data_IF_113273251297
#
_entry.id   IF_113273251297
#
_cell.length_a   1.000
_cell.length_b   1.000
_cell.length_c   1.000
_cell.angle_alpha   90.00
_cell.angle_beta   90.00
_cell.angle_gamma   90.00
#
_symmetry.space_group_name_H-M   'P 1'
#
loop_
_entity.id
_entity.type
_entity.pdbx_description
1 polymer ?
#
# COMPACT_ATOMS: atom_id res chain seq x y z
N UNK A 1 72.93 19.90 12.03
CA UNK A 1 72.19 20.88 12.83
C UNK A 1 72.28 22.47 12.73
N UNK A 2 71.13 22.98 11.97
CA UNK A 2 71.07 24.25 11.67
C UNK A 2 69.00 24.36 10.88
N UNK A 3 68.42 24.63 10.78
CA UNK A 3 67.73 25.83 11.43
C UNK A 3 66.77 26.35 10.85
N UNK A 4 65.84 26.92 11.79
CA UNK A 4 64.24 27.67 11.35
C UNK A 4 63.17 27.55 10.37
N UNK A 5 61.93 27.51 10.72
CA UNK A 5 61.65 28.67 11.23
C UNK A 5 59.76 27.99 11.57
N UNK A 6 59.35 29.76 12.79
CA UNK A 6 58.03 30.00 13.09
C UNK A 6 57.04 30.71 12.22
N UNK A 7 55.77 30.27 11.89
CA UNK A 7 54.29 30.77 12.24
C UNK A 7 53.51 29.87 12.15
N UNK A 8 52.34 30.08 13.27
CA UNK A 8 51.56 31.46 13.39
C UNK A 8 49.83 31.43 13.02
N UNK A 9 49.37 31.10 13.96
CA UNK A 9 47.84 31.13 13.87
C UNK A 9 46.97 29.83 14.09
N UNK A 10 46.23 30.48 15.45
CA UNK A 10 45.09 29.60 15.94
C UNK A 10 43.83 29.79 15.51
N UNK A 11 42.63 29.29 15.18
CA UNK A 11 41.41 29.27 15.02
C UNK A 11 40.93 28.44 15.98
N UNK A 12 39.95 28.85 16.30
CA UNK A 12 38.97 27.60 17.49
C UNK A 12 37.56 27.39 16.44
N UNK A 13 37.45 26.36 17.22
CA UNK A 13 35.70 25.98 17.36
C UNK A 13 35.02 25.39 15.87
N UNK A 14 34.23 24.38 16.63
CA UNK A 14 32.85 24.43 16.40
C UNK A 14 32.57 23.41 15.09
N UNK A 15 31.59 21.93 15.51
CA UNK A 15 30.44 22.01 15.19
C UNK A 15 30.22 21.01 13.78
N UNK A 16 31.12 19.61 13.90
CA UNK A 16 30.57 18.74 13.56
C UNK A 16 28.86 17.97 13.36
N UNK A 17 28.09 18.73 12.79
CA UNK A 17 26.63 18.34 12.40
C UNK A 17 26.62 17.34 11.94
N UNK A 18 26.11 16.44 13.01
CA UNK A 18 26.06 14.71 12.09
C UNK A 18 24.69 14.53 11.18
N UNK A 19 24.82 15.22 9.95
CA UNK A 19 23.28 15.00 9.49
C UNK A 19 23.57 13.27 9.36
N UNK A 20 22.97 12.90 10.05
CA UNK A 20 21.96 11.74 10.04
C UNK A 20 20.60 11.71 9.06
N UNK A 21 20.93 10.87 7.26
CA UNK A 21 19.72 10.91 6.43
C UNK A 21 18.62 10.18 8.06
N UNK A 22 17.52 10.63 7.94
CA UNK A 22 16.36 10.19 9.13
C UNK A 22 15.57 9.31 7.44
N UNK A 23 16.14 7.41 7.95
CA UNK A 23 15.43 6.86 6.94
C UNK A 23 13.72 7.48 6.96
N UNK A 24 13.85 8.09 6.02
CA UNK A 24 12.38 7.77 5.32
C UNK A 24 12.43 6.33 5.39
N UNK A 25 10.94 5.57 5.95
CA UNK A 25 10.62 4.15 6.34
C UNK A 25 9.65 4.17 4.96
N UNK A 26 10.89 4.08 3.79
CA UNK A 26 10.63 3.55 2.70
C UNK A 26 9.85 1.99 2.87
N UNK A 27 8.87 1.85 3.37
CA UNK A 27 7.89 0.39 2.95
C UNK A 27 8.45 -0.04 1.84
N UNK A 28 9.57 -0.28 1.16
CA UNK A 28 10.06 -1.78 0.82
C UNK A 28 8.66 -2.74 0.47
N UNK A 29 8.15 -2.97 -1.12
CA UNK A 29 7.84 -3.62 -0.90
C UNK A 29 8.94 -4.96 -0.62
N UNK A 30 8.56 -5.94 0.31
CA UNK A 30 9.61 -6.16 1.19
C UNK A 30 9.97 -7.76 0.35
N UNK A 31 10.80 -8.19 -0.37
CA UNK A 31 11.07 -9.16 -0.93
C UNK A 31 11.48 -10.29 -0.15
N UNK A 32 11.22 -11.74 -0.36
CA UNK A 32 11.55 -12.53 1.00
C UNK A 32 12.46 -11.80 1.27
N UNK A 33 12.65 -12.35 3.00
CA UNK A 33 13.57 -12.36 3.96
C UNK A 33 14.73 -13.49 3.64
N UNK A 34 16.04 -13.13 4.37
CA UNK A 34 16.73 -14.16 4.95
C UNK A 34 16.44 -15.51 5.27
N UNK A 35 15.66 -15.12 6.46
CA UNK A 35 15.18 -15.90 7.29
C UNK A 35 13.86 -16.85 6.36
N UNK A 36 13.39 -16.05 5.87
CA UNK A 36 12.12 -17.07 4.80
C UNK A 36 13.15 -18.09 3.94
N UNK A 37 14.08 -17.23 2.88
CA UNK A 37 14.70 -18.24 2.03
C UNK A 37 15.43 -19.64 2.62
N UNK A 38 16.35 -18.98 3.69
CA UNK A 38 16.62 -19.99 4.88
C UNK A 38 15.90 -21.38 5.21
N UNK A 39 14.28 -21.17 5.27
CA UNK A 39 13.45 -21.77 5.74
C UNK A 39 12.71 -22.00 4.53
N UNK A 40 13.45 -22.43 3.27
CA UNK A 40 12.68 -22.77 2.30
C UNK A 40 11.75 -22.15 1.38
N UNK A 41 11.75 -21.39 1.71
CA UNK A 41 10.68 -19.68 0.65
C UNK A 41 9.59 -19.25 1.63
N UNK A 42 8.42 -18.50 1.29
CA UNK A 42 7.57 -18.07 1.78
C UNK A 42 6.57 -19.12 2.33
N UNK A 43 5.81 -18.99 3.11
CA UNK A 43 5.09 -19.64 3.86
C UNK A 43 3.95 -19.53 3.28
N UNK A 44 3.01 -20.86 2.69
CA UNK A 44 1.65 -21.08 2.26
C UNK A 44 1.13 -19.94 2.82
N UNK A 45 0.31 -19.47 1.80
CA UNK A 45 -1.44 -18.58 1.70
C UNK A 45 -2.00 -19.57 2.10
N UNK A 46 -2.12 -20.40 1.95
CA UNK A 46 -3.27 -21.55 2.44
C UNK A 46 -2.67 -22.93 3.40
N UNK A 47 -3.54 -23.28 4.12
CA UNK A 47 -3.35 -24.42 4.76
C UNK A 47 -3.87 -25.74 3.84
N UNK A 48 -3.58 -26.81 4.17
CA UNK A 48 -4.44 -27.99 3.92
C UNK A 48 -5.73 -28.18 4.63
N UNK A 49 -6.05 -27.69 5.66
CA UNK A 49 -7.14 -27.44 6.48
C UNK A 49 -8.22 -26.38 6.76
N UNK A 50 -7.44 -25.51 6.16
CA UNK A 50 -8.45 -24.23 5.72
C UNK A 50 -9.79 -24.39 5.30
N UNK A 51 -10.90 -24.23 6.04
CA UNK A 51 -12.41 -24.09 5.09
C UNK A 51 -13.00 -23.28 3.95
N UNK A 52 -13.46 -23.52 3.51
CA UNK A 52 -13.95 -23.00 2.01
C UNK A 52 -14.44 -21.66 2.18
N UNK A 53 -14.73 -20.80 1.84
CA UNK A 53 -14.33 -19.26 2.47
C UNK A 53 -13.10 -18.58 2.61
N UNK A 54 -12.32 -19.16 2.72
CA UNK A 54 -10.59 -18.25 3.44
C UNK A 54 -10.33 -17.97 2.44
N UNK A 55 -10.18 -16.41 3.02
CA UNK A 55 -9.53 -15.26 2.09
C UNK A 55 -8.00 -15.01 2.29
N UNK A 56 -7.06 -14.74 1.16
CA UNK A 56 -5.72 -14.23 1.72
C UNK A 56 -6.09 -13.33 0.52
N UNK A 57 -5.51 -11.83 0.50
CA UNK A 57 -5.12 -10.68 -0.15
C UNK A 57 -4.01 -10.24 0.15
N UNK A 58 -3.09 -9.83 -0.61
CA UNK A 58 -1.89 -8.86 -0.66
C UNK A 58 -1.46 -8.08 -2.16
N UNK A 59 -0.46 -7.25 -1.69
CA UNK A 59 0.35 -7.13 -3.17
C UNK A 59 1.33 -8.22 -3.98
N UNK A 60 1.65 -8.04 -4.80
CA UNK A 60 1.99 -8.78 -5.42
C UNK A 60 3.40 -8.59 -5.40
N UNK A 61 4.22 -9.05 -4.86
CA UNK A 61 6.19 -9.05 -4.92
C UNK A 61 6.59 -10.12 -5.53
N UNK A 62 6.54 -11.03 -6.36
CA UNK A 62 6.95 -12.10 -7.31
C UNK A 62 5.78 -12.74 -7.89
N UNK A 63 6.51 -12.90 -8.95
CA UNK A 63 5.84 -13.91 -9.64
C UNK A 63 7.00 -14.76 -10.79
N UNK A 64 6.81 -16.29 -10.37
CA UNK A 64 7.47 -17.21 -10.98
C UNK A 64 6.67 -18.28 -11.72
N UNK A 65 7.09 -18.67 -13.06
CA UNK A 65 6.35 -20.17 -13.41
C UNK A 65 7.66 -21.47 -13.03
N UNK A 66 6.91 -22.01 -12.64
CA UNK A 66 7.91 -23.32 -11.85
C UNK A 66 7.30 -24.34 -12.38
N UNK A 67 8.27 -25.48 -12.20
CA UNK A 67 7.36 -27.03 -12.04
C UNK A 67 6.69 -27.43 -10.74
N UNK A 68 5.97 -28.18 -10.62
CA UNK A 68 5.11 -28.83 -9.41
C UNK A 68 6.58 -29.54 -8.65
N UNK A 69 6.72 -29.71 -7.67
CA UNK A 69 7.43 -31.00 -6.79
C UNK A 69 6.30 -31.35 -6.11
N UNK A 70 7.11 -33.00 -5.76
CA UNK A 70 5.54 -33.79 -4.77
C UNK A 70 5.97 -33.30 -3.21
N UNK A 71 4.88 -33.03 -2.47
CA UNK A 71 5.43 -31.80 -1.41
C UNK A 71 6.10 -32.98 0.12
N UNK A 72 6.05 -34.14 -0.50
CA UNK A 72 6.74 -35.32 0.89
C UNK A 72 8.23 -34.87 0.35
N UNK A 73 8.87 -35.72 -1.46
CA UNK A 73 9.83 -36.15 -1.53
C UNK A 73 10.80 -34.54 -2.24
N UNK A 74 9.98 -33.86 -2.62
CA UNK A 74 10.67 -32.10 -3.38
C UNK A 74 11.18 -32.64 -4.90
N UNK A 75 10.46 -34.04 -5.34
CA UNK A 75 11.08 -34.34 -6.56
C UNK A 75 9.60 -33.82 -8.05
N UNK A 76 10.54 -33.66 -8.89
CA UNK A 76 9.88 -32.72 -9.89
C UNK A 76 8.72 -34.16 -10.27
N UNK A 77 7.39 -33.63 -10.51
CA UNK A 77 6.36 -33.80 -11.07
C UNK A 77 5.98 -33.55 -12.34
N UNK A 78 6.21 -35.27 -13.46
CA UNK A 78 5.68 -34.94 -14.29
C UNK A 78 3.96 -35.49 -14.92
N UNK A 79 3.98 -35.28 -16.02
CA UNK A 79 2.66 -35.98 -16.40
C UNK A 79 2.96 -36.97 -17.30
N UNK A 80 1.97 -38.15 -17.11
CA UNK A 80 2.41 -39.46 -17.64
C UNK A 80 2.87 -39.56 -19.22
N UNK A 81 2.96 -38.36 -19.66
CA UNK A 81 3.85 -37.89 -21.17
C UNK A 81 5.26 -37.67 -21.25
N UNK A 82 5.66 -37.64 -20.21
CA UNK A 82 6.92 -37.20 -19.36
C UNK A 82 6.65 -35.36 -19.48
N UNK A 83 6.02 -35.02 -19.93
CA UNK A 83 6.12 -32.98 -19.88
C UNK A 83 6.12 -32.97 -18.42
N UNK A 84 6.97 -31.89 -18.13
CA UNK A 84 6.71 -31.23 -16.98
C UNK A 84 5.48 -31.01 -16.01
N UNK A 85 5.05 -30.91 -14.94
CA UNK A 85 3.91 -30.51 -14.75
C UNK A 85 3.97 -28.67 -14.23
N UNK A 86 3.47 -27.80 -14.80
CA UNK A 86 3.57 -26.43 -14.82
C UNK A 86 2.83 -26.00 -13.57
N UNK A 87 3.58 -24.76 -12.61
CA UNK A 87 3.04 -23.89 -11.36
C UNK A 87 3.29 -22.65 -11.43
N UNK A 88 2.51 -21.55 -11.23
CA UNK A 88 2.84 -19.84 -11.33
C UNK A 88 2.97 -20.11 -9.74
N UNK A 89 4.02 -19.72 -9.30
CA UNK A 89 4.34 -19.14 -7.80
C UNK A 89 4.11 -17.36 -7.54
N UNK A 90 3.15 -17.59 -7.20
CA UNK A 90 2.80 -15.75 -6.33
C UNK A 90 3.35 -15.62 -5.23
N UNK A 91 4.17 -14.80 -5.02
CA UNK A 91 4.67 -13.95 -3.36
C UNK A 91 3.45 -12.47 -3.95
N UNK A 92 3.05 -12.65 -2.07
CA UNK A 92 2.24 -11.66 -1.63
C UNK A 92 2.66 -11.15 -0.73
N UNK A 93 2.85 -9.93 -0.58
CA UNK A 93 3.28 -8.73 1.05
C UNK A 93 1.29 -8.90 1.57
N UNK A 94 1.64 -9.80 2.50
CA UNK A 94 0.00 -9.38 3.53
C UNK A 94 0.25 -8.80 5.01
N UNK A 95 -1.13 -8.73 5.28
CA UNK A 95 -1.05 -8.23 6.54
C UNK A 95 -0.58 -9.66 8.03
N UNK A 96 -0.80 -10.92 7.53
CA UNK A 96 -0.90 -11.99 7.84
C UNK A 96 0.60 -12.21 8.73
N UNK A 97 0.67 -12.57 9.81
CA UNK A 97 2.01 -12.73 10.16
C UNK A 97 2.23 -14.01 11.15
N UNK A 98 2.97 -15.04 11.23
CA UNK A 98 3.17 -16.55 11.93
C UNK A 98 4.14 -15.72 12.87
N UNK A 99 3.66 -16.02 14.13
CA UNK A 99 4.08 -15.73 15.10
C UNK A 99 5.29 -16.74 15.57
N UNK A 100 5.11 -17.99 14.99
CA UNK A 100 5.79 -18.99 15.32
C UNK A 100 7.10 -19.03 14.93
N UNK A 101 6.81 -18.48 13.48
CA UNK A 101 8.46 -17.98 12.56
C UNK A 101 9.07 -16.49 12.49
N UNK A 102 10.24 -17.14 13.51
CA UNK A 102 11.44 -15.60 13.86
C UNK A 102 11.71 -14.95 12.44
N UNK A 103 11.36 -13.95 12.11
CA UNK A 103 11.28 -13.00 11.04
C UNK A 103 10.59 -12.78 9.94
N UNK A 104 9.47 -13.49 10.18
CA UNK A 104 8.44 -13.33 8.98
C UNK A 104 8.23 -12.31 8.35
N UNK A 105 8.24 -11.80 7.15
CA UNK A 105 8.04 -10.63 6.62
C UNK A 105 6.51 -10.42 6.50
N UNK A 106 5.86 -11.60 6.37
CA UNK A 106 4.56 -11.35 6.18
C UNK A 106 4.16 -11.97 4.52
N UNK A 107 5.25 -12.22 3.85
CA UNK A 107 5.05 -12.63 2.70
C UNK A 107 4.17 -14.02 2.53
N UNK A 108 3.14 -14.00 1.88
CA UNK A 108 2.67 -15.65 1.48
C UNK A 108 2.81 -16.20 0.22
N UNK A 109 3.06 -17.27 0.06
CA UNK A 109 2.50 -17.96 -1.60
C UNK A 109 1.82 -18.63 -1.99
N UNK A 110 1.12 -17.88 -2.78
CA UNK A 110 -0.17 -18.58 -3.78
C UNK A 110 0.45 -19.57 -4.96
N UNK A 111 0.12 -20.58 -4.67
CA UNK A 111 0.58 -21.53 -5.60
C UNK A 111 -0.43 -22.17 -6.72
N UNK A 112 -0.99 -21.97 -8.05
CA UNK A 112 -1.56 -21.76 -8.47
C UNK A 112 -0.93 -22.79 -9.72
N UNK A 113 -1.79 -23.87 -9.63
CA UNK A 113 -2.21 -25.03 -10.45
C UNK A 113 -3.22 -25.74 -10.94
N UNK A 114 -2.83 -26.44 -12.38
CA UNK A 114 -4.34 -27.10 -12.83
C UNK A 114 -5.58 -26.16 -13.00
N UNK A 115 -6.52 -26.29 -12.40
CA UNK A 115 -7.59 -25.73 -12.68
C UNK A 115 -7.18 -24.17 -12.43
N UNK A 116 -6.53 -24.01 -11.60
CA UNK A 116 -6.03 -22.51 -10.97
C UNK A 116 -5.73 -21.99 -11.80
N UNK A 117 -5.21 -22.14 -12.72
CA UNK A 117 -4.51 -21.51 -13.49
C UNK A 117 -5.64 -20.76 -14.73
N UNK A 118 -6.12 -21.07 -15.10
CA UNK A 118 -8.07 -20.86 -15.86
C UNK A 118 -8.55 -20.37 -14.96
N UNK A 119 -8.61 -19.85 -13.76
CA UNK A 119 -9.30 -18.96 -12.98
C UNK A 119 -8.99 -18.18 -12.79
N UNK A 120 -7.24 -17.94 -12.49
CA UNK A 120 -6.25 -16.70 -12.53
C UNK A 120 -6.32 -15.94 -13.78
N UNK A 121 -6.25 -16.78 -14.76
CA UNK A 121 -6.43 -15.93 -16.05
C UNK A 121 -8.03 -15.17 -16.44
N UNK A 122 -9.11 -15.92 -16.14
CA UNK A 122 -10.23 -15.19 -16.08
C UNK A 122 -10.06 -14.23 -15.38
N UNK A 123 -9.70 -14.04 -14.06
CA UNK A 123 -9.38 -12.85 -13.16
C UNK A 123 -8.76 -11.46 -13.49
N UNK A 124 -7.57 -12.17 -14.39
CA UNK A 124 -6.69 -11.21 -15.19
C UNK A 124 -7.67 -10.46 -16.15
N UNK A 125 -8.35 -10.36 -17.08
CA UNK A 125 -8.90 -10.52 -18.03
C UNK A 125 -10.01 -9.48 -17.57
N UNK A 126 -10.88 -10.33 -16.89
CA UNK A 126 -11.74 -9.12 -16.16
C UNK A 126 -11.16 -7.91 -15.46
N UNK A 127 -9.90 -7.93 -14.45
CA UNK A 127 -9.36 -6.44 -14.52
C UNK A 127 -8.57 -5.65 -15.44
N UNK A 128 -8.73 -6.10 -16.57
CA UNK A 128 -7.91 -5.32 -17.49
C UNK A 128 -6.33 -5.54 -17.85
N UNK A 129 -5.58 -6.35 -17.19
CA UNK A 129 -4.08 -6.61 -17.14
C UNK A 129 -3.48 -7.80 -18.05
N UNK A 130 -4.52 -8.72 -19.04
CA UNK A 130 -3.95 -9.52 -19.80
C UNK A 130 -4.66 -10.93 -19.19
N UNK A 131 -3.60 -12.25 -19.56
CA UNK A 131 -3.48 -13.22 -19.08
C UNK A 131 -2.79 -13.84 -17.80
N UNK A 132 -2.09 -12.59 -17.13
CA UNK A 132 -1.17 -13.34 -15.89
C UNK A 132 -1.55 -11.60 -15.39
N UNK A 133 -1.39 -11.85 -13.64
CA UNK A 133 -1.05 -10.59 -12.97
C UNK A 133 0.46 -9.93 -13.02
N UNK A 134 0.51 -8.80 -12.46
CA UNK A 134 1.80 -7.72 -12.76
C UNK A 134 2.29 -7.99 -11.24
N UNK A 135 3.60 -7.51 -10.60
CA UNK A 135 4.10 -7.34 -10.32
C UNK A 135 3.95 -5.76 -9.22
N UNK A 136 2.99 -5.80 -8.43
CA UNK A 136 2.46 -4.61 -8.19
C UNK A 136 0.62 -4.67 -7.88
N UNK A 137 0.29 -5.32 -8.63
CA UNK A 137 -1.33 -5.50 -8.46
C UNK A 137 -1.48 -5.96 -7.07
N UNK A 138 -2.56 -6.07 -6.57
CA UNK A 138 -3.26 -6.78 -5.69
C UNK A 138 -3.92 -7.93 -6.06
N UNK A 139 -4.02 -8.67 -4.97
CA UNK A 139 -4.42 -10.12 -5.75
C UNK A 139 -4.95 -10.54 -4.23
N UNK A 140 -6.52 -11.16 -4.59
CA UNK A 140 -7.28 -11.32 -3.52
C UNK A 140 -7.27 -12.99 -4.16
N UNK A 141 -6.97 -14.17 -3.48
CA UNK A 141 -7.45 -15.46 -3.13
C UNK A 141 -8.46 -15.86 -2.62
N UNK A 142 -9.38 -16.54 -2.88
CA UNK A 142 -10.44 -16.95 -2.10
C UNK A 142 -10.78 -18.58 -2.09
N UNK A 143 -10.40 -19.80 -1.06
CA UNK A 143 -10.89 -20.55 -1.66
C UNK A 143 -12.15 -21.00 -1.64
N UNK A 144 -12.90 -21.46 -2.80
CA UNK A 144 -14.07 -21.48 -3.12
C UNK A 144 -14.62 -22.55 -3.31
N UNK A 145 -14.33 -23.65 -3.43
CA UNK A 145 -14.43 -24.85 -3.48
C UNK A 145 -13.62 -26.14 -3.66
N UNK A 146 -14.44 -27.11 -3.50
CA UNK A 146 -13.46 -28.88 -4.02
C UNK A 146 -13.55 -29.31 -5.19
N UNK A 147 -13.19 -29.75 -6.19
CA UNK A 147 -13.59 -30.39 -6.92
C UNK A 147 -13.13 -31.90 -7.08
N UNK A 148 -13.95 -33.07 -7.05
CA UNK A 148 -13.69 -34.34 -6.71
C UNK A 148 -12.40 -35.04 -7.78
N UNK A 149 -11.39 -35.64 -6.80
CA UNK A 149 -10.03 -35.88 -7.64
C UNK A 149 -10.66 -37.42 -8.41
N UNK A 150 -9.94 -36.90 -9.75
CA UNK A 150 -10.20 -38.10 -10.85
C UNK A 150 -9.50 -39.43 -10.74
N UNK A 151 -8.59 -39.38 -9.44
CA UNK A 151 -7.75 -40.81 -9.12
C UNK A 151 -8.07 -41.08 -7.76
N UNK A 152 -9.04 -42.85 -8.00
CA UNK A 152 -9.17 -42.65 -6.82
C UNK A 152 -7.46 -42.71 -5.92
N UNK A 153 -8.02 -42.27 -4.33
CA UNK A 153 -6.80 -42.66 -3.23
C UNK A 153 -6.02 -41.01 -3.47
N UNK A 154 -6.30 -40.15 -4.58
CA UNK A 154 -5.91 -38.78 -4.84
C UNK A 154 -6.65 -37.67 -3.95
N UNK A 155 -6.21 -36.95 -3.32
CA UNK A 155 -7.10 -35.84 -2.48
C UNK A 155 -7.95 -34.57 -3.47
N UNK A 156 -9.02 -34.67 -3.14
CA UNK A 156 -9.49 -33.35 -4.24
C UNK A 156 -9.01 -32.36 -4.65
N UNK A 157 -8.96 -31.55 -6.04
CA UNK A 157 -8.33 -30.56 -5.30
C UNK A 157 -8.98 -28.99 -5.35
N UNK A 158 -8.14 -28.32 -4.47
CA UNK A 158 -8.79 -27.04 -4.00
C UNK A 158 -9.01 -26.28 -5.15
N UNK A 159 -10.22 -25.60 -5.07
CA UNK A 159 -10.32 -24.34 -6.37
C UNK A 159 -10.75 -22.95 -5.65
N UNK A 160 -9.76 -22.12 -6.42
CA UNK A 160 -10.07 -20.79 -5.94
C UNK A 160 -10.76 -19.72 -6.94
N UNK A 161 -11.12 -18.90 -6.33
CA UNK A 161 -11.69 -17.48 -6.99
C UNK A 161 -10.77 -16.70 -6.26
N UNK A 162 -10.40 -16.00 -7.71
CA UNK A 162 -9.41 -14.99 -7.82
C UNK A 162 -10.01 -13.70 -8.00
N UNK A 163 -9.82 -12.44 -7.32
CA UNK A 163 -9.89 -10.50 -7.83
C UNK A 163 -8.24 -10.30 -8.28
N UNK A 164 -8.31 -9.48 -8.76
CA UNK A 164 -7.10 -8.97 -9.69
C UNK A 164 -7.06 -7.56 -9.71
N UNK A 165 -6.48 -6.64 -8.92
CA UNK A 165 -6.95 -5.32 -8.56
C UNK A 165 -5.31 -4.66 -9.30
N UNK A 166 -5.29 -3.88 -10.55
CA UNK A 166 -4.43 -3.21 -10.93
C UNK A 166 -3.96 -2.18 -10.07
N UNK A 167 -2.25 -2.70 -10.10
CA UNK A 167 -1.84 -1.52 -9.19
C UNK A 167 -2.48 0.33 -9.52
N UNK A 168 -2.17 0.87 -10.88
CA UNK A 168 -2.83 2.23 -10.24
C UNK A 168 -4.35 2.16 -9.76
N UNK A 169 -4.95 1.14 -10.02
CA UNK A 169 -6.50 0.66 -9.27
C UNK A 169 -6.23 1.24 -7.64
N UNK A 170 -4.87 0.16 -7.20
CA UNK A 170 -4.32 -0.18 -5.63
C UNK A 170 -4.03 1.23 -5.43
N UNK A 171 -3.33 1.60 -5.94
CA UNK A 171 -2.62 3.21 -5.85
C UNK A 171 -3.86 4.05 -5.33
N UNK A 172 -4.76 4.82 -6.32
CA UNK A 172 -5.81 5.84 -6.63
C UNK A 172 -6.99 4.75 -4.95
N UNK A 173 -6.97 4.03 -4.97
CA UNK A 173 -7.88 3.41 -3.80
C UNK A 173 -6.87 3.49 -2.36
N UNK A 174 -5.67 3.51 -2.76
CA UNK A 174 -4.83 4.06 -1.31
C UNK A 174 -4.91 5.43 -0.93
N UNK A 175 -4.48 6.34 -2.59
CA UNK A 175 -4.72 8.03 -1.83
C UNK A 175 -5.99 8.16 -1.45
N UNK A 176 -7.06 7.37 -2.18
CA UNK A 176 -9.00 8.03 -1.58
C UNK A 176 -8.64 7.70 -0.40
N UNK A 177 -8.45 6.63 0.54
CA UNK A 177 -8.58 6.04 1.68
C UNK A 177 -7.35 6.44 2.73
N UNK A 178 -6.47 7.35 2.22
CA UNK A 178 -5.43 7.97 3.39
C UNK A 178 -5.99 9.15 3.28
N UNK A 179 -6.47 9.21 5.17
CA UNK A 179 -6.51 10.64 5.57
C UNK A 179 -5.82 11.65 5.87
N UNK A 180 -4.71 11.41 5.51
CA UNK A 180 -3.53 12.80 5.13
C UNK A 180 -3.13 12.73 3.66
N UNK A 181 -3.93 12.29 2.85
CA UNK A 181 -3.33 12.65 1.73
C UNK A 181 -3.98 14.07 0.81
N UNK A 182 -3.94 15.04 1.57
CA UNK A 182 -3.88 16.57 1.37
C UNK A 182 -3.19 17.22 1.67
N UNK A 183 -1.33 16.76 2.00
CA UNK A 183 -0.64 17.80 2.25
C UNK A 183 0.65 17.41 1.76
N UNK A 184 0.55 17.56 0.51
CA UNK A 184 1.53 17.45 -0.78
C UNK A 184 1.60 19.20 -1.23
N UNK A 185 1.80 20.41 -0.36
CA UNK A 185 2.00 21.25 -1.14
C UNK A 185 3.31 21.44 -1.68
N UNK A 186 3.55 21.53 -3.20
CA UNK A 186 4.71 21.82 -4.10
C UNK A 186 5.15 23.18 -3.46
N UNK A 187 5.66 23.38 -2.72
CA UNK A 187 5.98 24.79 -2.49
C UNK A 187 7.21 25.42 -3.62
N UNK A 188 6.61 26.56 -4.52
CA UNK A 188 7.30 27.37 -5.30
C UNK A 188 8.03 28.44 -4.19
N UNK A 189 9.57 27.68 -4.82
CA UNK A 189 10.70 28.64 -4.29
C UNK A 189 10.30 29.97 -4.74
N UNK A 190 10.29 31.36 -4.01
CA UNK A 190 10.42 32.79 -3.84
C UNK A 190 11.35 32.78 -3.37
N UNK A 191 12.08 34.03 -4.26
CA UNK A 191 13.69 34.12 -3.44
C UNK A 191 12.89 35.16 -2.45
N UNK A 192 14.00 34.75 -1.32
CA UNK A 192 13.84 36.02 0.39
C UNK A 192 14.42 37.21 -0.30
N UNK A 193 13.65 37.92 0.35
CA UNK A 193 13.61 39.60 -0.20
C UNK A 193 13.69 40.13 2.03
N UNK A 194 14.62 40.90 2.05
CA UNK A 194 14.85 40.76 3.57
C UNK A 194 14.09 41.95 4.42
N UNK A 195 13.00 41.59 5.43
CA UNK A 195 12.50 42.13 6.47
C UNK A 195 12.96 43.16 7.38
N UNK A 196 13.07 44.43 7.05
CA UNK A 196 12.94 45.54 8.74
C UNK A 196 11.46 46.11 8.93
N UNK A 197 11.61 45.57 10.25
CA UNK A 197 10.49 47.09 11.26
C UNK A 197 8.91 46.45 11.24
N UNK A 198 8.60 45.90 12.58
CA UNK A 198 7.29 46.10 13.34
C UNK A 198 6.29 46.77 12.65
N UNK A 199 4.79 46.83 13.40
CA UNK A 199 4.74 46.66 14.68
C UNK A 199 3.35 45.71 14.47
N UNK A 200 3.18 45.23 16.07
CA UNK A 200 2.15 44.05 16.05
C UNK A 200 0.48 44.44 16.53
N UNK A 201 -0.26 44.55 15.67
CA UNK A 201 -1.72 44.81 15.87
C UNK A 201 -2.75 43.48 16.67
N UNK A 202 -3.70 43.98 17.43
CA UNK A 202 -4.28 43.35 18.20
C UNK A 202 -5.40 43.19 17.96
N UNK A 203 -6.00 41.55 17.65
CA UNK A 203 -7.31 41.60 17.86
C UNK A 203 -8.22 41.01 16.13
N UNK A 204 -8.14 40.14 15.24
CA UNK A 204 -8.96 40.10 14.56
C UNK A 204 -9.03 38.30 14.68
N UNK A 205 -10.53 38.11 14.47
CA UNK A 205 -11.27 36.61 14.83
C UNK A 205 -10.32 36.23 13.35
N UNK A 206 -9.56 34.87 14.15
CA UNK A 206 -9.29 34.03 13.17
C UNK A 206 -10.35 32.96 11.80
N UNK A 207 -9.97 33.58 10.96
CA UNK A 207 -10.86 33.41 10.05
C UNK A 207 -10.95 32.31 9.86
N UNK A 208 -12.08 31.50 8.94
CA UNK A 208 -12.20 30.36 8.38
C UNK A 208 -11.32 29.40 7.53
N UNK A 209 -10.68 28.63 8.33
CA UNK A 209 -9.62 27.54 7.76
C UNK A 209 -10.31 26.73 6.31
N UNK A 210 -9.03 26.50 5.26
CA UNK A 210 -9.55 25.36 4.56
C UNK A 210 -10.47 24.28 4.87
N UNK A 211 -9.79 23.82 6.30
CA UNK A 211 -10.06 22.52 6.96
C UNK A 211 -12.33 22.56 7.53
N UNK A 212 -12.11 24.22 8.02
CA UNK A 212 -13.50 24.32 8.47
C UNK A 212 -14.03 24.67 7.36
N UNK A 213 -14.01 24.46 6.30
CA UNK A 213 -14.96 24.84 5.09
C UNK A 213 -15.60 23.40 4.65
N UNK A 214 -14.67 22.90 4.96
CA UNK A 214 -14.65 21.26 4.16
C UNK A 214 -15.83 20.61 5.41
N UNK A 215 -15.60 20.96 6.55
CA UNK A 215 -16.31 20.53 7.91
C UNK A 215 -17.80 21.19 7.54
N UNK A 216 -17.62 22.40 7.08
CA UNK A 216 -18.93 23.12 7.53
C UNK A 216 -20.03 22.09 5.87
N UNK A 217 -19.42 22.36 4.70
CA UNK A 217 -20.02 21.68 3.80
C UNK A 217 -19.82 20.02 3.99
N UNK A 218 -19.69 19.27 4.53
CA UNK A 218 -19.59 17.90 5.01
C UNK A 218 -21.01 17.79 6.17
N UNK A 219 -21.13 19.20 7.07
CA UNK A 219 -22.39 19.01 7.85
C UNK A 219 -23.58 19.52 7.44
N UNK A 220 -23.46 20.48 6.40
CA UNK A 220 -24.35 20.89 5.94
C UNK A 220 -25.19 19.78 4.61
N UNK A 221 -24.44 18.98 4.13
CA UNK A 221 -24.53 17.68 3.64
C UNK A 221 -25.74 16.84 4.03
N UNK A 222 -25.36 16.31 5.72
CA UNK A 222 -25.73 15.71 6.55
C UNK A 222 -26.95 16.33 7.42
N UNK A 223 -27.72 17.59 6.05
CA UNK A 223 -28.64 18.51 7.14
C UNK A 223 -28.63 19.36 7.90
N UNK A 224 -27.31 19.55 9.25
CA UNK A 224 -26.92 20.31 9.76
C UNK A 224 -27.82 22.17 9.17
N UNK A 225 -28.26 22.42 10.62
CA UNK A 225 -28.22 24.00 10.26
C UNK A 225 -26.96 25.18 9.83
N UNK A 226 -26.72 26.03 9.92
CA UNK A 226 -25.78 26.84 10.14
C UNK A 226 -25.26 27.44 10.95
N UNK A 227 -26.73 27.22 12.08
CA UNK A 227 -26.58 28.03 13.70
C UNK A 227 -25.82 26.72 14.06
N UNK A 228 -26.38 25.43 13.94
CA UNK A 228 -26.01 24.12 14.96
C UNK A 228 -24.24 23.60 13.92
N UNK A 229 -24.21 24.30 13.13
CA UNK A 229 -22.18 23.92 12.66
C UNK A 229 -21.70 25.31 13.25
N UNK A 230 -22.34 26.54 13.48
CA UNK A 230 -21.61 27.59 13.88
C UNK A 230 -21.42 27.15 15.52
N UNK A 231 -22.36 26.45 16.15
CA UNK A 231 -22.46 26.12 17.94
C UNK A 231 -20.97 24.97 17.79
N UNK A 232 -20.78 24.18 16.57
CA UNK A 232 -20.30 23.02 16.76
C UNK A 232 -18.69 23.45 16.33
N UNK A 233 -18.62 24.42 15.99
CA UNK A 233 -17.01 24.74 15.50
C UNK A 233 -16.59 25.87 16.14
N UNK A 234 -17.64 26.79 17.04
CA UNK A 234 -17.04 27.69 17.97
C UNK A 234 -16.73 28.91 17.12
N UNK A 235 -17.71 29.19 15.64
CA UNK A 235 -17.22 30.42 14.57
C UNK A 235 -18.57 31.12 14.68
N UNK A 236 -18.22 32.27 14.22
CA UNK A 236 -19.88 33.17 13.80
C UNK A 236 -20.83 32.51 12.93
N UNK A 237 -21.87 32.32 12.90
CA UNK A 237 -23.28 31.62 12.10
C UNK A 237 -22.90 32.75 10.53
N UNK A 238 -22.72 33.81 10.54
CA UNK A 238 -22.47 34.97 9.30
C UNK A 238 -21.14 34.28 8.45
N UNK A 239 -19.81 33.87 9.28
CA UNK A 239 -18.89 32.79 8.43
C UNK A 239 -19.10 31.67 7.90
N UNK A 240 -19.69 31.04 8.46
CA UNK A 240 -20.40 29.58 8.48
C UNK A 240 -21.44 29.58 6.67
N UNK A 241 -22.50 30.57 6.40
CA UNK A 241 -23.62 31.02 6.06
C UNK A 241 -22.69 31.43 4.55
N UNK A 242 -21.92 32.62 4.74
CA UNK A 242 -20.79 32.90 3.36
C UNK A 242 -20.10 32.01 3.29
N UNK A 243 -19.74 30.41 4.01
CA UNK A 243 -18.74 29.28 3.17
C UNK A 243 -19.96 28.84 2.48
N UNK A 244 -20.86 28.75 3.06
CA UNK A 244 -22.12 27.58 2.48
C UNK A 244 -22.80 28.23 1.09
N UNK A 245 -22.70 29.86 0.33
CA UNK A 245 -23.02 30.06 -0.08
C UNK A 245 -21.85 30.58 -0.94
N UNK A 246 -20.65 29.88 -0.93
CA UNK A 246 -19.52 30.16 -2.34
C UNK A 246 -20.09 28.89 -2.85
N UNK A 247 -19.93 27.31 -2.53
CA UNK A 247 -20.26 26.65 -3.11
C UNK A 247 -21.17 26.21 -3.79
N UNK A 248 -22.44 27.37 -4.67
CA UNK A 248 -23.28 27.53 -5.46
C UNK A 248 -22.93 28.42 -6.34
N UNK A 249 -22.30 28.37 -7.05
CA UNK A 249 -21.84 29.17 -8.63
C UNK A 249 -21.85 28.22 -9.28
N UNK A 250 -23.35 27.61 -9.53
CA UNK A 250 -23.35 26.83 -11.40
C UNK A 250 -23.01 27.89 -11.97
N UNK A 251 -22.24 27.07 -13.04
CA UNK A 251 -22.06 27.67 -14.52
C UNK A 251 -23.07 28.49 -15.29
N UNK A 252 -22.76 29.49 -15.64
CA UNK A 252 -23.82 30.39 -16.80
C UNK A 252 -24.00 29.57 -17.92
N UNK A 253 -24.45 28.75 -18.62
CA UNK A 253 -24.70 28.57 -19.97
C UNK A 253 -23.97 29.55 -20.67
N UNK A 254 -22.99 29.65 -21.85
CA UNK A 254 -22.96 30.03 -23.07
C UNK A 254 -22.09 29.48 -24.19
#
# INVERSE_FOLDING_TARGET
>A
MFGTQNYGGGFTQQGGASYRPQQAQQQSAESLSLDDVMQGGAPSAFSKDDPIGTSVEGEIVEIRAEQQTDFTTGEPLYYPNGKAKPQVVIHLQTSLQDPDRVGDSGIRGVYVKGYNIGQLRLACRQAGVGDHPNVGDRLKATFARTQPAKTRGYNDAKIYDYVVTPKKQSDLSAAMNDPQAGQQQYAPQQPQQSAYGQPTTIGQPAGLTASDRQTISQLAAAGKTAQEIAGLLGKPADQVINALGAGIRQEPEF
#
